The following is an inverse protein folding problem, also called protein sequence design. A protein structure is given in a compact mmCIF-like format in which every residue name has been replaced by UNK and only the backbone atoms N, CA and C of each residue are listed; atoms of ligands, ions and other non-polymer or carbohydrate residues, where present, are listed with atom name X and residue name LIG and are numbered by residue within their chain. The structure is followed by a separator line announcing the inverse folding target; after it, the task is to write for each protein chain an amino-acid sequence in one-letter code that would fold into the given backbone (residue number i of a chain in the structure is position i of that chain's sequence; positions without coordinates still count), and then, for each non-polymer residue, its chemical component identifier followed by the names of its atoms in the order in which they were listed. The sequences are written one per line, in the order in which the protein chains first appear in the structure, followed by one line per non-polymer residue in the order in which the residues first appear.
data_IF_174065325699
#
_entry.id   IF_174065325699
#
_cell.length_a   1.000
_cell.length_b   1.000
_cell.length_c   1.000
_cell.angle_alpha   90.00
_cell.angle_beta   90.00
_cell.angle_gamma   90.00
#
_symmetry.space_group_name_H-M   'P 1'
#
loop_
_entity.id
_entity.type
_entity.pdbx_description
1 polymer ?
#
# COMPACT_ATOMS: atom_id res chain seq x y z
N UNK A 1 -10.20 -1.79 34.67
CA UNK A 1 -10.02 -0.94 32.97
C UNK A 1 -8.84 -1.24 32.32
N UNK A 2 -7.33 -1.01 33.24
CA UNK A 2 -6.06 -1.42 32.59
C UNK A 2 -6.18 -2.04 31.66
N UNK A 3 -6.88 -3.45 31.51
CA UNK A 3 -6.88 -4.83 30.20
C UNK A 3 -7.03 -4.19 28.84
N UNK A 4 -8.34 -3.42 29.60
CA UNK A 4 -8.62 -2.53 28.05
C UNK A 4 -7.83 -1.68 26.76
N UNK A 5 -7.16 -0.84 28.12
CA UNK A 5 -5.76 0.18 27.44
C UNK A 5 -4.79 -0.59 26.89
N UNK A 6 -4.68 -1.77 27.48
CA UNK A 6 -3.17 -2.80 27.14
C UNK A 6 -3.77 -3.10 25.71
N UNK A 7 -4.92 -3.77 25.50
CA UNK A 7 -5.01 -4.48 24.35
C UNK A 7 -5.48 -3.40 23.11
N UNK A 8 -5.99 -2.74 23.13
CA UNK A 8 -5.57 -1.21 22.26
C UNK A 8 -4.47 -1.32 21.68
N UNK A 9 -3.18 -0.79 22.56
CA UNK A 9 -2.20 -0.45 22.50
C UNK A 9 -1.15 -1.02 21.76
N UNK A 10 -1.72 -2.73 22.11
CA UNK A 10 -1.19 -3.89 21.57
C UNK A 10 -1.48 -4.01 19.98
N UNK A 11 -2.44 -3.49 19.82
CA UNK A 11 -3.50 -3.38 18.65
C UNK A 11 -3.04 -2.59 17.37
N UNK A 12 -2.42 -1.10 17.86
CA UNK A 12 -2.26 -0.18 17.23
C UNK A 12 -1.06 -0.56 16.85
N UNK A 13 0.33 -1.07 17.80
CA UNK A 13 1.36 -1.48 17.77
C UNK A 13 1.64 -2.63 16.76
N UNK A 14 0.56 -3.40 16.89
CA UNK A 14 0.31 -4.72 15.81
C UNK A 14 0.33 -4.06 14.20
N UNK A 15 -0.89 -3.17 14.75
CA UNK A 15 -1.33 -2.79 13.17
C UNK A 15 0.00 -1.35 12.22
N UNK A 16 1.07 -1.03 13.13
CA UNK A 16 2.02 -0.06 12.59
C UNK A 16 3.12 -0.85 12.13
N UNK A 17 3.31 -2.52 12.91
CA UNK A 17 4.49 -3.26 12.17
C UNK A 17 3.73 -4.27 10.81
N UNK A 18 2.58 -4.15 10.95
CA UNK A 18 2.02 -4.79 10.25
C UNK A 18 1.98 -4.14 8.64
N UNK A 19 2.02 -2.76 8.62
CA UNK A 19 1.98 -2.15 7.16
C UNK A 19 3.43 -1.37 7.40
N UNK A 20 4.47 -1.23 8.27
CA UNK A 20 5.80 -1.29 8.14
C UNK A 20 6.51 -2.08 7.23
N UNK A 21 5.80 -3.45 7.09
CA UNK A 21 6.62 -4.67 6.97
C UNK A 21 6.17 -4.95 5.12
N UNK A 22 5.52 -3.89 5.40
CA UNK A 22 4.55 -4.26 3.40
C UNK A 22 5.57 -3.56 2.31
N UNK A 23 5.77 -4.47 1.37
CA UNK A 23 6.50 -4.05 0.57
C UNK A 23 5.53 -4.42 -0.53
N UNK A 24 5.83 -3.33 -1.80
CA UNK A 24 4.66 -3.01 -2.99
C UNK A 24 6.12 -2.80 -4.31
N UNK A 25 5.88 -3.81 -5.27
CA UNK A 25 6.11 -3.26 -6.44
C UNK A 25 4.79 -2.90 -7.03
N UNK A 26 5.29 -1.75 -7.93
CA UNK A 26 4.67 -0.65 -8.82
C UNK A 26 4.66 -1.08 -9.96
N UNK A 27 4.32 -1.29 -10.74
CA UNK A 27 4.21 -1.08 -12.60
C UNK A 27 3.64 0.28 -12.80
N UNK A 28 3.55 0.56 -13.50
CA UNK A 28 3.32 1.74 -14.20
C UNK A 28 3.55 1.60 -15.91
N UNK A 29 1.91 1.44 -16.41
CA UNK A 29 2.10 1.60 -17.83
C UNK A 29 1.71 2.63 -18.51
N UNK A 30 2.29 3.45 -19.19
CA UNK A 30 1.57 4.54 -19.63
C UNK A 30 1.31 4.13 -21.35
N UNK A 31 0.49 4.96 -22.18
CA UNK A 31 0.65 4.09 -23.72
C UNK A 31 1.66 4.56 -24.34
N UNK A 32 2.32 5.14 -23.63
CA UNK A 32 3.61 6.25 -24.92
C UNK A 32 5.21 5.42 -24.60
N UNK A 33 5.03 4.11 -23.94
CA UNK A 33 6.60 3.60 -24.48
C UNK A 33 7.12 3.09 -23.10
N UNK A 34 6.66 4.22 -22.08
CA UNK A 34 7.79 4.39 -20.97
C UNK A 34 7.08 3.18 -19.75
N UNK A 35 7.30 1.88 -19.60
CA UNK A 35 7.10 1.13 -18.22
C UNK A 35 8.21 1.35 -16.76
N UNK A 36 7.75 1.68 -15.90
CA UNK A 36 8.46 2.10 -14.88
C UNK A 36 7.86 1.32 -13.91
N UNK A 37 8.99 0.56 -13.26
CA UNK A 37 8.91 -0.55 -11.79
C UNK A 37 9.38 0.93 -10.80
N UNK A 38 8.64 0.12 -9.74
CA UNK A 38 9.24 1.03 -8.48
C UNK A 38 9.35 0.05 -7.60
N UNK A 39 9.92 -0.28 -6.53
CA UNK A 39 9.65 -1.11 -5.09
C UNK A 39 9.49 -0.29 -4.05
N UNK A 40 8.77 -0.11 -2.90
CA UNK A 40 7.80 0.61 -2.54
C UNK A 40 8.29 0.21 -1.05
N UNK A 41 8.63 0.79 -0.24
CA UNK A 41 9.28 -0.50 1.34
C UNK A 41 8.44 0.84 2.02
N UNK A 42 7.31 0.18 2.93
CA UNK A 42 6.32 0.99 4.01
C UNK A 42 7.26 0.57 5.42
N UNK A 43 8.68 0.56 5.33
CA UNK A 43 9.37 0.40 6.65
C UNK A 43 9.79 2.13 7.28
N UNK A 44 9.84 3.24 5.77
CA UNK A 44 10.32 4.37 5.96
C UNK A 44 8.81 5.19 6.06
N UNK A 45 7.95 4.89 5.85
CA UNK A 45 6.43 5.60 6.01
C UNK A 45 5.91 5.63 7.23
N UNK A 46 5.49 7.13 7.89
CA UNK A 46 4.30 7.47 8.92
C UNK A 46 3.14 6.80 9.16
N UNK A 47 2.55 6.83 7.61
CA UNK A 47 1.03 5.99 7.28
C UNK A 47 0.93 4.86 6.42
N UNK A 48 0.34 4.29 6.47
CA UNK A 48 0.01 3.31 5.70
C UNK A 48 -0.19 3.79 4.39
N UNK A 49 0.23 3.38 2.89
CA UNK A 49 -0.28 3.28 1.59
C UNK A 49 0.47 4.99 1.48
N UNK A 50 1.17 5.50 1.88
CA UNK A 50 2.15 7.13 1.90
C UNK A 50 2.02 7.30 0.15
N UNK A 51 2.95 6.74 0.11
CA UNK A 51 3.22 6.62 -1.51
C UNK A 51 2.02 7.10 -2.68
N UNK A 52 1.00 6.07 -2.20
CA UNK A 52 0.01 5.87 -3.07
C UNK A 52 -0.82 7.19 -3.02
N UNK A 53 -1.27 7.51 -1.50
CA UNK A 53 -1.62 8.57 -1.44
C UNK A 53 -0.77 10.16 -2.08
N UNK A 54 0.42 9.68 -2.16
CA UNK A 54 0.98 11.09 -2.39
C UNK A 54 1.22 10.96 -3.77
N UNK A 55 0.60 9.88 -4.80
CA UNK A 55 0.31 10.12 -6.52
C UNK A 55 -0.91 9.96 -6.51
N UNK A 56 -2.14 10.32 -5.90
CA UNK A 56 -2.99 10.72 -5.83
C UNK A 56 -4.12 9.53 -5.97
N UNK A 57 -4.07 8.47 -5.72
CA UNK A 57 -5.10 7.31 -5.33
C UNK A 57 -6.42 7.71 -4.80
N UNK A 58 -7.10 7.36 -5.32
CA UNK A 58 -8.81 7.57 -4.60
C UNK A 58 -9.11 6.82 -3.08
N UNK A 59 -9.33 7.38 -2.69
CA UNK A 59 -9.90 6.46 -1.26
C UNK A 59 -10.14 4.99 -1.91
N UNK A 60 -11.16 4.64 -2.60
CA UNK A 60 -11.79 3.66 -3.26
C UNK A 60 -10.55 2.59 -3.25
N UNK A 61 -9.65 3.38 -4.09
CA UNK A 61 -8.06 2.39 -4.54
C UNK A 61 -7.28 2.22 -3.17
N UNK A 62 -7.01 2.99 -2.40
CA UNK A 62 -6.48 2.59 -1.08
C UNK A 62 -7.34 1.44 -0.18
N UNK A 63 -8.58 1.38 -0.02
CA UNK A 63 -9.55 0.71 0.39
C UNK A 63 -8.58 -0.93 0.02
N UNK A 64 -8.73 -0.77 -1.26
CA UNK A 64 -8.87 -1.99 -2.01
C UNK A 64 -7.37 -2.45 -1.92
N UNK A 65 -5.93 -1.92 -2.04
CA UNK A 65 -4.81 -2.11 -2.13
C UNK A 65 -4.45 -2.32 -0.52
N UNK A 66 -4.86 -1.98 0.43
CA UNK A 66 -5.32 -1.93 1.81
C UNK A 66 -5.69 -3.56 1.95
N UNK A 67 -6.18 -4.25 1.77
CA UNK A 67 -7.22 -5.19 1.72
C UNK A 67 -6.03 -5.97 1.24
N UNK A 68 -5.04 -5.99 0.19
CA UNK A 68 -4.67 -6.85 -0.43
C UNK A 68 -3.51 -7.63 0.48
N UNK A 69 -3.41 -9.16 0.22
CA UNK A 69 -2.67 -10.43 0.71
C UNK A 69 -1.25 -10.30 -0.02
N UNK A 70 -0.17 -10.87 0.55
CA UNK A 70 1.21 -11.05 -0.20
C UNK A 70 0.82 -11.57 -1.28
N UNK A 71 1.71 -11.97 -2.63
CA UNK A 71 1.29 -12.27 -3.85
C UNK A 71 0.07 -11.82 -4.26
N UNK A 72 -0.61 -11.02 -4.00
CA UNK A 72 -1.68 -10.57 -5.00
C UNK A 72 -1.16 -9.44 -5.55
N UNK A 73 -2.10 -9.03 -7.05
CA UNK A 73 -1.36 -8.39 -7.98
C UNK A 73 -3.52 -7.71 -8.58
N UNK A 74 -3.23 -6.54 -8.02
CA UNK A 74 -3.99 -5.65 -8.97
C UNK A 74 -3.89 -4.58 -9.84
N UNK A 75 -5.09 -4.36 -10.83
CA UNK A 75 -4.75 -3.52 -11.65
C UNK A 75 -5.89 -2.01 -11.56
N UNK A 76 -4.71 -0.95 -11.52
CA UNK A 76 -5.64 0.21 -11.10
C UNK A 76 -5.56 1.03 -12.36
N UNK A 77 -6.17 2.05 -12.89
CA UNK A 77 -5.94 3.18 -13.84
C UNK A 77 -6.09 4.57 -13.05
N UNK A 78 -5.31 5.12 -13.29
CA UNK A 78 -5.36 6.58 -12.92
C UNK A 78 -5.22 7.51 -13.91
N UNK A 79 -6.17 8.35 -14.40
CA UNK A 79 -6.10 8.84 -15.63
C UNK A 79 -6.08 7.71 -16.45
N UNK A 80 -5.40 7.85 -17.57
CA UNK A 80 -4.78 7.38 -18.41
C UNK A 80 -3.78 6.78 -18.61
N UNK A 81 -3.21 6.14 -17.21
CA UNK A 81 -2.10 5.37 -17.08
C UNK A 81 -2.32 4.24 -16.04
N UNK A 82 -1.94 3.16 -16.49
CA UNK A 82 -1.91 1.87 -15.75
C UNK A 82 -1.31 1.65 -14.49
N UNK A 83 -1.44 0.77 -13.80
CA UNK A 83 -1.01 1.01 -12.45
C UNK A 83 -1.29 -0.59 -12.00
N UNK A 84 -0.21 -1.38 -12.27
CA UNK A 84 -0.09 -2.64 -11.60
C UNK A 84 0.79 -2.90 -10.37
N UNK A 85 -0.05 -2.90 -9.10
CA UNK A 85 0.63 -2.98 -7.90
C UNK A 85 0.92 -4.60 -7.48
N UNK A 86 1.60 -5.14 -7.19
CA UNK A 86 1.86 -6.32 -6.06
C UNK A 86 2.32 -6.34 -4.96
N UNK A 87 2.00 -6.86 -3.75
CA UNK A 87 2.20 -6.87 -2.59
C UNK A 87 3.42 -7.84 -2.24
N UNK A 88 4.45 -8.10 -2.19
CA UNK A 88 5.93 -9.09 -2.12
C UNK A 88 6.07 -9.23 -0.87
N UNK A 89 5.47 -8.60 0.44
CA UNK A 89 5.63 -9.13 1.61
C UNK A 89 4.77 -7.80 2.36
#
# INVERSE_FOLDING_TARGET
MASKLLTSIKSFFNEVLDFQSRIWVIHIVEEAITDQSFVINEDGFKEPLEWMKKRGYSENMLERVDKMGISQIIELQLGDISHRLMRVK
#
